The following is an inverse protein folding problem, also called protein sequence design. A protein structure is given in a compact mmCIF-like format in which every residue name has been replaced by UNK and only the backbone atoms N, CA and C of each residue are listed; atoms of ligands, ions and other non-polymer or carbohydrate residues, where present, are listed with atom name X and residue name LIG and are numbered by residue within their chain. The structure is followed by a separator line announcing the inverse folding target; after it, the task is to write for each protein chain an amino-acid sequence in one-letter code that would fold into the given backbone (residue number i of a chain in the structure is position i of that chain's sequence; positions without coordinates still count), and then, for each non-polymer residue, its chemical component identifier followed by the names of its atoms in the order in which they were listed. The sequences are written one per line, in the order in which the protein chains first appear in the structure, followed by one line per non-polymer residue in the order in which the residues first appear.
data_IF_455240894745
#
_entry.id   IF_455240894745
#
_cell.length_a   1.000
_cell.length_b   1.000
_cell.length_c   1.000
_cell.angle_alpha   90.00
_cell.angle_beta   90.00
_cell.angle_gamma   90.00
#
_symmetry.space_group_name_H-M   'P 1'
#
loop_
_entity.id
_entity.type
_entity.pdbx_description
1 polymer ?
#
# COMPACT_ATOMS: atom_id res chain seq x y z
N UNK A 1 -26.17 -0.56 -16.46
CA UNK A 1 -24.59 -0.86 -16.80
C UNK A 1 -24.38 -2.23 -16.69
N UNK A 2 -23.54 -2.66 -17.66
CA UNK A 2 -22.68 -4.63 -17.36
C UNK A 2 -21.65 -4.76 -16.35
N UNK A 3 -22.62 -5.76 -15.40
CA UNK A 3 -21.49 -5.80 -14.38
C UNK A 3 -20.36 -6.97 -15.11
N UNK A 4 -19.50 -6.56 -14.87
CA UNK A 4 -17.68 -7.01 -15.33
C UNK A 4 -17.11 -7.90 -14.89
N UNK A 5 -18.33 -8.58 -13.52
CA UNK A 5 -17.88 -9.87 -12.24
C UNK A 5 -17.95 -10.71 -13.03
N UNK A 6 -16.69 -11.80 -13.18
CA UNK A 6 -16.51 -12.74 -13.72
C UNK A 6 -17.52 -14.06 -12.92
N UNK A 7 -18.53 -14.64 -13.18
CA UNK A 7 -19.10 -15.54 -13.01
C UNK A 7 -18.84 -16.69 -12.80
N UNK A 8 -17.99 -17.38 -13.57
CA UNK A 8 -17.64 -18.74 -13.71
C UNK A 8 -16.20 -18.47 -14.35
N UNK A 9 -15.83 -19.31 -13.49
CA UNK A 9 -14.43 -19.53 -14.38
C UNK A 9 -13.44 -21.18 -14.03
N UNK A 10 -12.85 -21.64 -15.22
CA UNK A 10 -12.46 -23.08 -15.42
C UNK A 10 -12.29 -23.87 -14.22
N UNK A 11 -11.22 -22.65 -13.39
CA UNK A 11 -10.36 -23.31 -12.53
C UNK A 11 -10.51 -22.37 -11.17
N UNK A 12 -11.19 -21.63 -11.03
CA UNK A 12 -11.46 -20.31 -9.71
C UNK A 12 -13.28 -20.61 -9.37
N UNK A 13 -13.59 -21.13 -8.63
CA UNK A 13 -14.83 -20.92 -8.05
C UNK A 13 -15.06 -19.47 -7.40
N UNK A 14 -15.90 -19.18 -8.14
CA UNK A 14 -16.52 -17.60 -8.15
C UNK A 14 -17.15 -18.26 -6.73
N UNK A 15 -16.55 -16.99 -5.61
CA UNK A 15 -16.90 -17.45 -4.32
C UNK A 15 -18.36 -16.72 -4.33
N UNK A 16 -19.35 -17.17 -3.87
CA UNK A 16 -20.79 -16.42 -3.22
C UNK A 16 -20.69 -15.36 -1.93
N UNK A 17 -20.47 -14.35 -2.69
CA UNK A 17 -20.67 -12.99 -1.22
C UNK A 17 -21.33 -12.47 -1.32
N UNK A 18 -21.98 -11.47 0.35
CA UNK A 18 -22.97 -10.89 0.37
C UNK A 18 -22.91 -9.67 -0.47
N UNK A 19 -23.95 -9.08 -1.11
CA UNK A 19 -23.70 -8.01 -1.72
C UNK A 19 -24.43 -6.71 -0.86
N UNK A 20 -23.62 -5.67 -1.40
CA UNK A 20 -23.14 -4.70 -0.28
C UNK A 20 -23.48 -3.68 -1.24
N UNK A 21 -23.97 -2.23 -0.69
CA UNK A 21 -23.90 -0.76 -1.97
C UNK A 21 -23.03 0.00 -0.55
N UNK A 22 -22.52 0.94 -2.40
CA UNK A 22 -21.31 2.33 -1.28
C UNK A 22 -21.99 3.35 -2.56
N UNK A 23 -21.25 4.48 -2.45
CA UNK A 23 -21.29 5.36 -3.04
C UNK A 23 -19.92 6.01 -3.76
N UNK A 24 -20.11 6.48 -5.18
CA UNK A 24 -18.93 6.75 -5.89
C UNK A 24 -19.50 8.05 -6.38
N UNK A 25 -18.86 9.16 -6.17
CA UNK A 25 -19.32 10.74 -6.95
C UNK A 25 -20.81 10.96 -6.83
N UNK A 26 -21.70 10.33 -5.61
CA UNK A 26 -22.85 10.43 -5.47
C UNK A 26 -23.86 9.20 -5.81
N UNK A 27 -23.21 8.58 -6.74
CA UNK A 27 -24.07 7.66 -7.35
C UNK A 27 -24.20 5.72 -6.31
N UNK A 28 -25.44 5.32 -6.44
CA UNK A 28 -25.22 4.51 -5.60
C UNK A 28 -24.57 3.18 -6.23
N UNK A 29 -24.02 2.12 -6.07
CA UNK A 29 -22.93 1.38 -6.87
C UNK A 29 -22.95 -0.21 -5.80
N UNK A 30 -23.06 -1.07 -6.22
CA UNK A 30 -23.09 -2.71 -6.03
C UNK A 30 -21.62 -3.25 -6.00
N UNK A 31 -21.27 -3.43 -4.91
CA UNK A 31 -20.08 -4.22 -4.22
C UNK A 31 -20.51 -5.78 -3.68
N UNK A 32 -19.21 -6.27 -3.83
CA UNK A 32 -19.72 -7.70 -2.34
C UNK A 32 -18.47 -7.64 -1.69
N UNK A 33 -19.37 -8.20 -0.85
CA UNK A 33 -18.54 -7.94 1.11
C UNK A 33 -17.37 -8.51 0.71
N UNK A 34 -15.76 -7.62 1.35
CA UNK A 34 -14.60 -7.99 0.86
C UNK A 34 -13.83 -8.08 -0.17
N UNK A 35 -14.74 -7.28 -0.91
CA UNK A 35 -14.21 -6.61 -2.28
C UNK A 35 -13.39 -5.02 -2.21
N UNK A 36 -12.19 -5.20 -2.46
CA UNK A 36 -11.20 -3.62 -2.52
C UNK A 36 -12.04 -2.79 -3.66
N UNK A 37 -12.03 -1.71 -2.77
CA UNK A 37 -13.19 -0.65 -3.86
C UNK A 37 -12.65 -0.76 -5.41
N UNK A 38 -10.71 -0.51 -5.83
CA UNK A 38 -11.15 -0.68 -7.16
C UNK A 38 -11.93 -1.62 -7.74
N UNK A 39 -11.69 -3.14 -7.38
CA UNK A 39 -12.05 -4.54 -7.75
C UNK A 39 -14.12 -3.96 -7.94
N UNK A 40 -14.70 -2.97 -7.16
CA UNK A 40 -15.94 -2.76 -7.13
C UNK A 40 -15.84 -1.43 -8.38
N UNK A 41 -15.48 -0.95 -8.30
CA UNK A 41 -15.39 0.39 -8.85
C UNK A 41 -15.15 0.01 -10.78
N UNK A 42 -14.06 -1.01 -10.70
CA UNK A 42 -14.04 -1.73 -11.91
C UNK A 42 -14.90 -2.38 -12.37
N UNK A 43 -15.66 -3.84 -11.78
CA UNK A 43 -17.20 -3.92 -11.44
C UNK A 43 -18.16 -3.43 -12.40
N UNK A 44 -18.42 -2.00 -12.07
CA UNK A 44 -19.35 -1.19 -12.36
C UNK A 44 -18.99 -0.37 -13.56
N UNK A 45 -17.86 -1.34 -14.38
CA UNK A 45 -17.57 -0.25 -15.35
C UNK A 45 -16.79 1.33 -15.39
N UNK A 46 -16.62 1.37 -13.80
CA UNK A 46 -15.63 2.75 -13.60
C UNK A 46 -14.30 2.23 -14.00
N UNK A 47 -13.21 3.24 -14.76
CA UNK A 47 -12.07 2.83 -14.64
C UNK A 47 -11.04 4.07 -14.75
N UNK A 48 -11.54 5.33 -14.40
CA UNK A 48 -10.55 6.36 -14.31
C UNK A 48 -11.36 6.48 -12.76
N UNK A 49 -10.49 6.82 -11.94
CA UNK A 49 -10.61 7.27 -10.54
C UNK A 49 -10.35 8.24 -10.20
N UNK A 50 -9.45 8.75 -10.89
CA UNK A 50 -9.16 10.15 -10.44
C UNK A 50 -8.40 10.58 -11.49
N UNK A 51 -7.56 11.56 -11.98
CA UNK A 51 -6.72 12.37 -12.50
C UNK A 51 -5.71 12.91 -11.82
N UNK A 52 -4.58 12.93 -12.50
CA UNK A 52 -3.42 13.43 -12.27
C UNK A 52 -2.67 14.43 -12.28
N UNK A 53 -2.39 15.57 -11.61
CA UNK A 53 -2.91 16.95 -11.39
C UNK A 53 -1.70 17.76 -12.05
N UNK A 54 -1.47 17.28 -12.95
CA UNK A 54 -0.51 18.01 -13.48
C UNK A 54 -0.79 17.84 -14.84
N UNK A 55 -0.85 16.69 -15.76
CA UNK A 55 -1.35 16.49 -16.72
C UNK A 55 -2.54 16.38 -17.07
N UNK A 56 -3.83 16.02 -16.12
CA UNK A 56 -5.05 15.51 -16.11
C UNK A 56 -5.25 13.86 -16.65
N UNK A 57 -3.67 13.40 -16.65
CA UNK A 57 -4.01 12.15 -17.44
C UNK A 57 -4.52 11.46 -16.39
N UNK A 58 -5.63 10.16 -17.18
CA UNK A 58 -6.65 9.13 -16.26
C UNK A 58 -5.83 8.54 -15.28
N UNK A 59 -6.17 8.15 -13.98
CA UNK A 59 -5.68 7.28 -12.89
C UNK A 59 -6.24 6.37 -12.86
N UNK A 60 -5.87 4.98 -11.99
CA UNK A 60 -6.74 4.17 -11.93
C UNK A 60 -6.14 3.15 -11.46
N UNK A 61 -6.60 1.69 -11.64
CA UNK A 61 -6.18 0.45 -11.28
C UNK A 61 -4.71 0.29 -12.73
N UNK A 62 -3.17 0.27 -11.33
CA UNK A 62 -2.00 0.25 -12.65
C UNK A 62 -1.32 -1.43 -12.34
N UNK A 63 -0.86 -1.14 -10.93
CA UNK A 63 -0.26 -2.46 -10.09
C UNK A 63 -1.28 -2.97 -9.46
N UNK A 64 -2.22 -2.90 -8.94
CA UNK A 64 -3.08 -3.44 -8.02
C UNK A 64 -2.52 -4.09 -6.31
N UNK A 65 -1.45 -3.32 -6.41
CA UNK A 65 -1.00 -4.22 -5.08
C UNK A 65 -0.33 -3.12 -3.65
N UNK A 66 -0.79 -1.91 -4.00
CA UNK A 66 -0.66 -0.87 -3.22
C UNK A 66 0.30 -0.04 -3.55
N UNK A 67 1.21 -0.99 -4.35
CA UNK A 67 2.76 0.26 -4.37
C UNK A 67 2.51 1.41 -5.45
N UNK A 68 1.80 1.79 -6.23
CA UNK A 68 2.12 2.85 -7.74
C UNK A 68 1.48 4.18 -7.15
N UNK A 69 0.38 4.16 -5.99
CA UNK A 69 -0.60 5.35 -5.72
C UNK A 69 -1.54 5.93 -6.78
N UNK A 70 -1.55 4.86 -8.30
CA UNK A 70 -2.42 5.81 -9.25
C UNK A 70 -3.62 5.35 -9.08
N UNK A 71 -4.19 4.59 -7.96
CA UNK A 71 -5.62 3.98 -7.69
C UNK A 71 -5.92 5.12 -6.19
N UNK A 72 -5.64 6.01 -6.19
CA UNK A 72 -6.58 6.91 -5.13
C UNK A 72 -7.18 7.85 -4.90
N UNK A 73 -8.15 7.37 -3.91
CA UNK A 73 -9.57 7.91 -4.02
C UNK A 73 -9.62 8.29 -2.13
N UNK A 74 -10.93 9.21 -1.92
CA UNK A 74 -10.97 9.78 -0.84
C UNK A 74 -11.80 8.61 -0.50
N UNK A 75 -12.12 7.70 0.62
CA UNK A 75 -13.09 7.26 1.11
C UNK A 75 -13.38 7.48 2.82
N UNK A 76 -14.48 7.72 2.61
CA UNK A 76 -14.93 8.65 4.02
C UNK A 76 -14.34 9.73 4.36
N UNK A 77 -14.04 10.18 3.30
CA UNK A 77 -13.17 11.82 3.51
C UNK A 77 -11.73 11.12 3.65
N UNK A 78 -11.64 9.87 3.95
CA UNK A 78 -9.59 9.72 3.65
C UNK A 78 -8.87 9.66 2.12
N UNK A 79 -7.73 9.81 2.14
CA UNK A 79 -7.22 9.16 1.11
C UNK A 79 -6.84 8.29 1.13
N UNK A 80 -7.49 6.78 0.11
CA UNK A 80 -6.92 5.56 0.59
C UNK A 80 -6.21 4.89 -0.80
N UNK A 81 -5.51 3.78 -1.07
CA UNK A 81 -5.27 2.88 -2.37
C UNK A 81 -6.56 2.11 -2.13
N UNK A 82 -7.32 2.46 -3.23
CA UNK A 82 -8.63 1.56 -3.81
C UNK A 82 -7.54 0.47 -4.21
N UNK A 83 -6.56 0.00 -4.14
CA UNK A 83 -6.80 -1.43 -4.83
C UNK A 83 -6.32 -2.56 -3.53
N UNK A 84 -5.94 -1.85 -2.44
CA UNK A 84 -5.76 -2.42 -0.93
C UNK A 84 -6.84 -2.19 0.24
N UNK A 85 -7.61 -0.83 -0.13
CA UNK A 85 -8.57 -1.14 0.48
C UNK A 85 -10.31 -1.59 0.27
N UNK A 86 -10.56 -2.36 1.61
CA UNK A 86 -12.02 -2.85 1.24
C UNK A 86 -12.75 -2.07 1.47
N UNK A 87 -14.33 -2.19 0.59
CA UNK A 87 -15.25 -1.64 0.49
C UNK A 87 -16.46 -1.84 1.50
N UNK A 88 -16.81 -1.14 1.96
CA UNK A 88 -17.94 -0.97 3.06
C UNK A 88 -19.07 -0.73 2.63
N UNK A 89 -20.15 -1.06 3.19
CA UNK A 89 -21.37 -0.90 3.18
C UNK A 89 -21.93 0.77 3.41
N UNK A 90 -22.42 1.45 2.76
CA UNK A 90 -22.49 3.11 2.66
C UNK A 90 -21.41 3.81 2.44
N UNK A 91 -20.22 3.03 2.57
CA UNK A 91 -19.13 4.06 1.79
C UNK A 91 -19.16 4.86 0.95
N UNK A 92 -18.46 6.68 1.10
CA UNK A 92 -18.93 7.45 0.06
C UNK A 92 -17.35 7.52 -0.36
N UNK A 93 -17.23 7.17 -1.71
CA UNK A 93 -15.71 7.11 -2.65
C UNK A 93 -15.85 8.35 -3.65
N UNK A 94 -15.20 8.92 -3.38
CA UNK A 94 -14.75 9.98 -4.37
C UNK A 94 -13.31 10.22 -4.66
N UNK A 95 -13.54 10.92 -6.23
CA UNK A 95 -12.24 11.36 -7.02
C UNK A 95 -11.27 12.17 -5.93
N UNK A 96 -9.76 12.30 -6.14
CA UNK A 96 -9.01 13.02 -5.76
C UNK A 96 -9.02 14.44 -6.70
N UNK A 97 -9.33 15.34 -6.73
CA UNK A 97 -8.79 16.29 -7.88
C UNK A 97 -7.66 17.12 -6.98
N UNK A 98 -6.66 17.23 -7.98
CA UNK A 98 -5.38 17.56 -7.49
C UNK A 98 -4.80 16.61 -6.65
N UNK A 99 -4.04 17.24 -5.23
CA UNK A 99 -3.26 16.31 -4.57
C UNK A 99 -4.36 16.57 -3.30
N UNK A 100 -3.86 15.03 -2.66
CA UNK A 100 -4.47 14.21 -1.20
C UNK A 100 -4.81 15.96 -0.55
N UNK A 101 -6.31 16.46 0.23
CA UNK A 101 -6.22 17.14 0.84
C UNK A 101 -5.30 16.70 2.11
N UNK A 102 -4.57 17.45 2.82
CA UNK A 102 -3.92 17.54 4.19
C UNK A 102 -5.13 18.02 5.17
N UNK A 103 -5.44 17.05 6.17
CA UNK A 103 -6.13 17.24 6.99
C UNK A 103 -5.65 18.64 8.07
N UNK A 104 -6.74 19.37 8.49
CA UNK A 104 -6.30 20.82 8.82
C UNK A 104 -6.26 20.12 10.52
N UNK A 105 -5.23 21.14 10.87
CA UNK A 105 -5.06 20.72 12.72
C UNK A 105 -5.83 20.53 13.34
N UNK A 106 -6.77 20.63 13.37
CA UNK A 106 -8.14 21.04 14.15
C UNK A 106 -9.26 19.85 13.67
N UNK A 107 -9.05 19.68 12.45
CA UNK A 107 -9.81 18.54 11.73
C UNK A 107 -10.23 17.54 13.26
N UNK A 108 -10.75 16.78 13.82
CA UNK A 108 -10.82 15.80 14.37
C UNK A 108 -10.84 14.65 13.27
N UNK A 109 -9.82 13.80 12.95
CA UNK A 109 -9.41 12.57 11.51
C UNK A 109 -10.88 12.00 12.31
N UNK A 110 -11.52 11.75 11.03
CA UNK A 110 -13.03 10.80 12.27
C UNK A 110 -12.29 9.15 11.76
N UNK A 111 -11.43 8.75 11.81
CA UNK A 111 -10.86 7.90 11.89
C UNK A 111 -11.35 7.03 13.02
N UNK A 112 -12.43 6.02 12.14
CA UNK A 112 -12.97 4.80 13.18
C UNK A 112 -11.52 3.77 13.74
N UNK A 113 -10.63 4.37 14.11
CA UNK A 113 -9.34 3.52 14.51
C UNK A 113 -10.46 3.40 16.07
N UNK A 114 -9.88 2.34 16.45
CA UNK A 114 -9.73 2.50 17.58
C UNK A 114 -8.44 2.96 18.13
N UNK A 115 -8.10 4.07 18.46
CA UNK A 115 -6.86 4.41 19.06
C UNK A 115 -6.65 3.93 20.31
N UNK A 116 -5.29 2.92 20.34
CA UNK A 116 -4.49 3.08 21.46
C UNK A 116 -4.22 4.09 21.94
N UNK A 117 -4.14 4.32 23.62
CA UNK A 117 -3.06 5.36 23.73
C UNK A 117 -2.30 5.99 23.16
N UNK A 118 -1.50 6.89 22.86
CA UNK A 118 0.06 6.68 21.71
C UNK A 118 0.94 6.57 22.94
N UNK A 119 1.33 5.11 22.39
CA UNK A 119 2.51 4.50 22.63
C UNK A 119 4.03 5.77 22.34
N UNK A 120 4.97 6.04 23.27
CA UNK A 120 6.06 6.93 23.31
C UNK A 120 7.14 6.04 23.37
N UNK A 121 8.23 6.19 22.60
CA UNK A 121 9.56 5.30 21.89
C UNK A 121 10.11 6.38 21.55
N UNK A 122 11.22 5.95 22.21
CA UNK A 122 12.70 6.38 22.12
C UNK A 122 14.21 6.12 21.41
N UNK A 123 14.41 6.46 20.58
CA UNK A 123 15.27 5.85 19.69
C UNK A 123 16.26 6.92 19.25
N UNK A 124 17.89 6.40 18.99
CA UNK A 124 18.63 7.30 18.06
C UNK A 124 18.28 7.83 16.50
N UNK A 125 17.80 6.60 15.86
CA UNK A 125 17.29 6.74 14.43
C UNK A 125 16.13 6.32 14.12
N UNK A 126 15.19 7.12 13.22
CA UNK A 126 13.87 6.33 13.18
C UNK A 126 13.97 6.06 11.71
N UNK A 127 13.98 5.07 10.54
CA UNK A 127 13.86 5.17 10.01
C UNK A 127 12.49 4.55 9.06
N UNK A 128 12.06 5.75 7.74
CA UNK A 128 10.73 5.14 7.88
C UNK A 128 10.70 4.96 6.05
N UNK A 129 10.11 2.92 6.29
CA UNK A 129 10.41 2.41 5.12
C UNK A 129 11.39 1.53 4.98
N UNK A 130 11.07 0.47 4.81
CA UNK A 130 12.27 -0.75 5.23
C UNK A 130 12.48 -1.34 3.47
N UNK A 131 12.73 -0.44 2.75
CA UNK A 131 13.10 -0.63 0.87
C UNK A 131 14.50 -0.65 1.27
N UNK A 132 15.73 -1.13 0.16
CA UNK A 132 16.74 -1.13 0.06
C UNK A 132 17.74 -0.40 0.94
N UNK A 133 17.50 0.93 0.15
CA UNK A 133 17.47 2.49 1.32
C UNK A 133 17.22 2.31 2.43
N UNK A 134 16.35 1.80 3.25
CA UNK A 134 16.64 1.96 4.56
C UNK A 134 16.86 1.04 5.15
N UNK A 135 16.90 -0.35 4.49
CA UNK A 135 18.06 -1.44 5.29
C UNK A 135 19.12 -1.31 5.17
N UNK A 136 19.51 -0.76 3.48
CA UNK A 136 21.53 -0.48 3.86
C UNK A 136 22.09 0.68 4.95
N UNK A 137 21.02 1.50 5.16
CA UNK A 137 21.24 2.53 6.25
C UNK A 137 21.46 1.78 7.41
N UNK A 138 20.25 1.45 7.91
CA UNK A 138 20.19 0.25 9.14
C UNK A 138 20.96 -0.52 9.54
N UNK A 139 21.40 -1.02 8.24
CA UNK A 139 22.89 -2.29 8.75
C UNK A 139 23.80 -1.11 9.32
N UNK A 140 24.30 -0.14 8.16
CA UNK A 140 25.14 0.54 8.47
C UNK A 140 25.06 1.12 10.07
N UNK A 141 23.79 1.75 10.33
CA UNK A 141 24.17 2.40 11.71
C UNK A 141 24.31 1.15 12.68
N UNK A 142 23.81 0.14 12.25
CA UNK A 142 23.35 -1.27 13.65
C UNK A 142 24.83 -1.72 13.70
N UNK A 143 25.69 -1.95 12.67
CA UNK A 143 26.90 -2.12 12.69
C UNK A 143 27.86 -1.25 13.58
N UNK A 144 27.43 0.07 14.42
CA UNK A 144 28.01 1.02 14.81
C UNK A 144 27.22 0.85 16.27
N UNK A 145 26.40 0.19 16.15
CA UNK A 145 25.50 -0.29 17.76
C UNK A 145 24.43 1.20 17.96
N UNK A 146 24.49 1.70 16.82
CA UNK A 146 22.99 2.85 16.65
C UNK A 146 21.61 2.31 17.31
N UNK A 147 21.31 2.98 17.97
CA UNK A 147 19.96 2.46 18.13
C UNK A 147 18.80 2.87 17.05
N UNK A 148 18.59 2.20 16.61
CA UNK A 148 17.56 2.14 14.81
C UNK A 148 15.96 1.80 14.97
N UNK A 149 14.82 2.40 14.81
CA UNK A 149 13.89 1.65 14.39
C UNK A 149 13.38 1.82 13.06
N UNK A 150 13.61 0.80 12.30
CA UNK A 150 12.68 0.68 11.20
C UNK A 150 11.04 0.01 10.82
N UNK A 151 10.54 1.18 10.45
CA UNK A 151 9.05 0.90 10.69
C UNK A 151 8.68 1.21 9.11
N UNK A 152 7.78 -0.02 8.30
CA UNK A 152 7.40 -0.25 6.89
C UNK A 152 5.87 -0.41 7.22
N UNK A 153 5.11 -0.21 6.10
CA UNK A 153 3.16 -0.25 6.04
C UNK A 153 3.21 -1.75 5.24
N UNK A 154 3.74 -2.53 5.30
CA UNK A 154 3.83 -4.20 4.64
C UNK A 154 4.46 -4.91 5.58
N UNK A 155 4.11 -5.92 5.24
CA UNK A 155 4.45 -7.54 6.24
C UNK A 155 5.71 -7.89 6.31
N UNK A 156 6.66 -7.47 4.97
CA UNK A 156 7.79 -7.79 4.99
C UNK A 156 8.63 -6.45 4.62
N UNK A 157 9.89 -6.76 4.72
CA UNK A 157 10.68 -5.63 4.05
C UNK A 157 11.47 -5.76 2.75
N UNK A 158 12.54 -4.78 2.41
CA UNK A 158 12.56 -5.33 1.21
C UNK A 158 12.09 -4.10 -0.22
N UNK A 159 10.92 -3.49 0.09
CA UNK A 159 10.23 -2.51 -0.67
C UNK A 159 10.10 -3.21 -1.89
N UNK A 160 10.54 -2.25 -2.90
CA UNK A 160 10.26 -3.01 -4.50
C UNK A 160 11.23 -3.82 -4.73
N UNK A 161 12.14 -4.26 -3.53
CA UNK A 161 13.19 -5.79 -4.56
C UNK A 161 12.07 -6.62 -4.21
N UNK A 162 11.31 -7.28 -3.73
CA UNK A 162 10.65 -8.32 -3.03
C UNK A 162 9.40 -8.38 -4.55
N UNK A 163 9.38 -7.71 -5.33
CA UNK A 163 8.56 -7.35 -6.65
C UNK A 163 9.41 -8.09 -7.62
N UNK A 164 10.68 -7.95 -7.38
CA UNK A 164 11.72 -7.84 -9.04
C UNK A 164 12.30 -9.58 -8.63
N UNK A 165 11.39 -10.23 -10.02
CA UNK A 165 11.69 -11.73 -9.97
C UNK A 165 13.08 -11.79 -11.11
N UNK A 166 13.40 -10.26 -11.84
CA UNK A 166 15.10 -10.83 -12.71
C UNK A 166 16.53 -10.40 -11.56
N UNK A 167 17.44 -11.30 -11.98
CA UNK A 167 18.64 -10.89 -11.86
C UNK A 167 19.39 -9.66 -11.86
N UNK A 168 19.66 -8.85 -11.05
CA UNK A 168 20.30 -7.57 -10.88
C UNK A 168 21.55 -7.89 -11.58
N UNK A 169 21.89 -6.60 -12.37
CA UNK A 169 23.35 -6.44 -12.86
C UNK A 169 23.82 -5.11 -12.47
N UNK A 170 25.80 -5.32 -12.42
CA UNK A 170 26.16 -4.19 -12.11
C UNK A 170 27.27 -4.52 -10.79
N UNK A 171 27.63 -3.83 -9.74
CA UNK A 171 28.83 -4.40 -8.87
C UNK A 171 28.01 -5.70 -7.53
N UNK A 172 29.11 -6.91 -7.62
CA UNK A 172 28.27 -8.10 -7.05
C UNK A 172 28.71 -7.70 -5.33
N UNK A 173 30.03 -7.11 -5.41
CA UNK A 173 30.22 -6.24 -3.78
C UNK A 173 29.07 -5.64 -3.24
N UNK A 174 28.58 -4.21 -4.04
CA UNK A 174 27.75 -3.60 -3.61
C UNK A 174 26.62 -3.36 -3.97
N UNK A 175 25.47 -4.10 -4.49
CA UNK A 175 24.48 -4.32 -4.60
C UNK A 175 24.19 -6.06 -5.30
N UNK A 176 24.70 -7.07 -4.85
CA UNK A 176 24.55 -8.39 -4.88
C UNK A 176 24.17 -8.90 -6.35
N UNK A 177 24.79 -7.93 -7.59
CA UNK A 177 24.40 -8.92 -8.94
C UNK A 177 24.79 -10.21 -9.51
N UNK A 178 23.62 -10.69 -10.13
CA UNK A 178 23.67 -11.90 -10.19
C UNK A 178 22.27 -12.84 -9.23
N UNK A 179 22.37 -11.69 -7.96
CA UNK A 179 20.60 -12.06 -7.20
C UNK A 179 19.30 -11.61 -7.80
N UNK A 180 18.33 -11.92 -7.49
CA UNK A 180 16.86 -12.06 -7.73
C UNK A 180 17.17 -10.65 -6.78
N UNK A 181 16.12 -9.84 -7.18
CA UNK A 181 15.77 -8.34 -6.53
C UNK A 181 14.74 -9.05 -4.87
N UNK A 182 13.87 -9.97 -5.45
CA UNK A 182 13.52 -10.59 -3.83
C UNK A 182 14.09 -11.09 -3.14
N UNK A 183 15.77 -11.99 -3.68
CA UNK A 183 16.77 -12.70 -2.79
C UNK A 183 17.31 -11.34 -2.29
N UNK A 184 17.84 -10.01 -2.59
CA UNK A 184 18.39 -9.43 -2.35
C UNK A 184 17.85 -8.64 -1.38
N UNK A 185 16.49 -8.19 -0.89
CA UNK A 185 15.58 -7.86 -0.60
C UNK A 185 15.67 -9.51 0.86
N UNK A 186 15.39 -9.78 0.80
CA UNK A 186 15.34 -10.91 1.78
C UNK A 186 16.67 -11.33 2.67
N UNK A 187 17.74 -11.26 1.83
CA UNK A 187 19.34 -10.99 2.62
C UNK A 187 19.30 -9.92 2.97
N UNK A 188 19.09 -9.03 2.83
CA UNK A 188 19.10 -7.31 3.52
C UNK A 188 18.65 -7.42 4.52
N UNK A 189 17.39 -7.91 4.69
CA UNK A 189 16.45 -8.12 6.02
C UNK A 189 17.03 -8.71 6.99
N UNK A 190 17.22 -10.03 6.71
CA UNK A 190 18.01 -10.96 7.66
C UNK A 190 19.59 -10.48 7.91
N UNK A 191 20.35 -9.64 7.48
CA UNK A 191 20.85 -9.01 7.90
C UNK A 191 20.79 -7.74 8.73
N UNK A 192 19.69 -7.21 8.50
CA UNK A 192 19.42 -6.31 9.86
C UNK A 192 18.76 -6.73 10.88
N UNK A 193 17.71 -7.67 10.71
CA UNK A 193 17.31 -8.58 11.60
C UNK A 193 18.15 -9.38 12.76
N UNK A 194 19.55 -9.57 12.34
CA UNK A 194 20.65 -9.84 13.19
C UNK A 194 21.29 -8.78 14.29
N UNK A 195 20.92 -7.46 14.01
CA UNK A 195 21.45 -6.56 14.43
C UNK A 195 20.33 -6.44 15.77
N UNK A 196 21.13 -6.74 17.41
CA UNK A 196 20.55 -6.01 18.28
C UNK A 196 20.30 -4.62 18.83
N UNK A 197 20.83 -4.07 17.94
CA UNK A 197 20.59 -2.39 18.20
C UNK A 197 19.26 -2.06 16.99
N UNK A 198 18.82 -2.59 16.15
CA UNK A 198 18.13 -2.67 15.24
C UNK A 198 16.42 -3.14 15.35
N UNK A 199 15.27 -2.60 15.92
CA UNK A 199 13.86 -2.93 15.96
C UNK A 199 13.29 -2.82 14.62
N UNK A 200 12.24 -3.90 14.30
CA UNK A 200 11.43 -3.61 12.89
C UNK A 200 10.15 -3.76 13.28
N UNK A 201 9.40 -3.39 13.00
CA UNK A 201 8.00 -2.37 13.17
C UNK A 201 7.50 -2.39 11.83
N UNK A 202 6.54 -3.20 11.61
CA UNK A 202 5.66 -3.81 10.61
C UNK A 202 4.28 -3.93 10.55
#
# INVERSE_FOLDING_TARGET
MTELRIKEHPILKAARREEITFFFKGRILKAKKGEMIASALFANGIRIFGRHHRDSSPQGIFCANGQCAQCLVLADGVPVKSCITEVKSGMKVEQIEGLPPIPEEDEPLNLNIRNPLPQQFETEVFIMGGGPAGLAAAKELGKKGVKVIVADDKHTLGGKLSLQTHNFFGSVKECNAGMRGINIGTLLENEVRSLESVEIWL
#
